data_IF_961612712151
#
_entry.id   IF_961612712151
#
_cell.length_a   1.000
_cell.length_b   1.000
_cell.length_c   1.000
_cell.angle_alpha   90.00
_cell.angle_beta   90.00
_cell.angle_gamma   90.00
#
_symmetry.space_group_name_H-M   'P 1'
#
loop_
_entity.id
_entity.type
_entity.pdbx_description
1 polymer ?
#
# COMPACT_ATOMS: atom_id res chain seq x y z
N UNK A 1 -6.23 16.01 -3.98
CA UNK A 1 -5.99 15.77 -5.93
C UNK A 1 -5.73 14.20 -5.69
N UNK A 2 -5.45 14.23 -6.87
CA UNK A 2 -5.23 13.12 -8.05
C UNK A 2 -3.57 12.94 -7.60
N UNK A 3 -3.06 11.60 -7.16
CA UNK A 3 -1.80 11.67 -7.20
C UNK A 3 -1.42 11.37 -8.54
N UNK A 4 0.27 12.30 -8.29
CA UNK A 4 1.14 11.82 -10.11
C UNK A 4 1.17 11.29 -10.25
N UNK A 5 1.61 10.45 -10.99
CA UNK A 5 2.59 9.13 -11.62
C UNK A 5 4.27 9.27 -11.27
N UNK A 6 4.92 8.15 -10.37
CA UNK A 6 5.87 9.08 -10.73
C UNK A 6 6.85 7.55 -9.19
N UNK A 7 7.87 7.95 -8.89
CA UNK A 7 8.55 7.21 -7.45
C UNK A 7 8.48 7.34 -6.24
N UNK A 8 7.95 7.11 -5.62
CA UNK A 8 7.59 7.47 -4.47
C UNK A 8 8.28 5.93 -3.03
N UNK A 9 8.18 6.77 -2.02
CA UNK A 9 8.65 5.75 -0.77
C UNK A 9 7.23 6.39 0.16
N UNK A 10 6.69 4.73 0.48
CA UNK A 10 5.37 4.33 0.90
C UNK A 10 5.55 4.42 2.75
N UNK A 11 5.28 5.56 3.40
CA UNK A 11 5.61 5.52 4.61
C UNK A 11 4.27 5.50 5.67
N UNK A 12 4.15 4.31 6.99
CA UNK A 12 3.06 4.12 7.64
C UNK A 12 3.00 5.02 8.41
N UNK A 13 1.62 5.58 8.52
CA UNK A 13 1.93 6.60 9.38
C UNK A 13 0.43 5.47 10.92
N UNK A 14 0.68 5.90 11.63
CA UNK A 14 0.17 5.14 12.94
C UNK A 14 -0.92 6.22 13.50
N UNK A 15 -1.85 5.95 14.53
CA UNK A 15 -3.06 6.57 14.75
C UNK A 15 -2.61 7.45 15.35
N UNK A 16 -2.86 8.62 14.87
CA UNK A 16 -2.50 10.13 16.30
C UNK A 16 -0.98 10.12 16.06
N UNK A 17 -0.05 10.18 14.91
CA UNK A 17 1.28 9.95 14.44
C UNK A 17 0.90 11.24 13.75
N UNK A 18 1.79 12.50 13.71
CA UNK A 18 2.07 13.33 12.59
C UNK A 18 2.33 13.20 11.39
N UNK A 19 2.24 13.76 10.23
CA UNK A 19 2.63 13.32 8.94
C UNK A 19 4.18 13.72 9.00
N UNK A 20 5.11 14.40 9.25
CA UNK A 20 6.15 14.54 10.21
C UNK A 20 6.49 14.52 10.87
N UNK A 21 7.87 13.03 10.69
CA UNK A 21 8.42 12.26 11.63
C UNK A 21 9.87 11.98 11.65
N UNK A 22 10.55 12.14 12.51
CA UNK A 22 11.97 11.36 12.40
C UNK A 22 11.64 9.51 12.34
N UNK A 23 12.12 8.74 11.06
CA UNK A 23 11.65 7.51 10.97
C UNK A 23 11.04 6.70 10.85
N UNK A 24 10.12 6.08 11.02
CA UNK A 24 9.30 4.96 10.52
C UNK A 24 9.21 3.87 9.56
N UNK A 25 8.14 3.07 9.61
CA UNK A 25 8.50 2.09 8.57
C UNK A 25 7.57 2.26 7.33
N UNK A 26 8.39 2.28 6.23
CA UNK A 26 8.12 2.25 4.58
C UNK A 26 7.82 0.83 4.38
N UNK A 27 6.61 0.55 3.28
CA UNK A 27 6.41 -0.18 2.47
C UNK A 27 7.75 -0.77 1.84
N UNK A 28 7.77 -1.99 1.79
CA UNK A 28 8.73 -3.01 1.60
C UNK A 28 8.94 -3.95 0.80
N UNK A 29 9.47 -4.14 -0.32
CA UNK A 29 9.23 -5.50 -1.32
C UNK A 29 11.09 -6.37 -1.32
N UNK A 30 11.34 -6.47 0.00
CA UNK A 30 12.56 -6.96 0.46
C UNK A 30 12.55 -8.38 0.32
N UNK A 31 11.37 -9.04 0.38
CA UNK A 31 11.06 -10.52 0.20
C UNK A 31 10.87 -11.28 -0.95
N UNK A 32 10.72 -9.88 -1.98
CA UNK A 32 10.51 -10.65 -3.24
C UNK A 32 9.26 -10.83 -3.58
N UNK A 33 8.91 -11.38 -4.90
CA UNK A 33 8.18 -11.65 -5.51
C UNK A 33 7.13 -12.73 -4.64
N UNK A 34 5.88 -13.40 -4.73
CA UNK A 34 5.00 -14.32 -4.09
C UNK A 34 4.93 -14.64 -2.67
N UNK A 35 5.13 -13.12 -2.36
CA UNK A 35 5.15 -13.04 -0.33
C UNK A 35 4.80 -11.84 -0.39
N UNK A 36 4.35 -11.84 1.17
CA UNK A 36 3.33 -10.51 1.65
C UNK A 36 4.89 -9.44 1.33
N UNK A 37 3.84 -8.04 0.86
CA UNK A 37 4.72 -6.57 1.13
C UNK A 37 4.59 -6.42 2.33
N UNK A 38 5.87 -6.15 2.70
CA UNK A 38 6.20 -6.11 4.79
C UNK A 38 7.41 -4.56 4.51
N UNK A 39 7.61 -3.84 5.76
CA UNK A 39 8.20 -2.93 6.37
C UNK A 39 9.37 -3.01 6.47
N UNK A 40 10.40 -1.74 6.35
CA UNK A 40 11.45 -1.70 7.02
C UNK A 40 11.71 -0.18 6.87
N UNK A 41 12.71 0.22 7.71
CA UNK A 41 13.00 1.64 8.14
C UNK A 41 13.94 2.11 6.76
N UNK A 42 14.27 3.36 6.66
CA UNK A 42 15.43 3.59 5.91
C UNK A 42 16.47 3.19 6.38
N UNK A 43 17.35 3.00 5.35
CA UNK A 43 18.61 1.95 5.30
C UNK A 43 18.83 2.02 3.68
N UNK A 44 20.49 1.79 3.69
CA UNK A 44 21.14 2.59 2.29
C UNK A 44 20.70 0.99 1.49
N UNK A 45 20.51 -0.24 1.97
CA UNK A 45 20.06 -1.38 1.01
C UNK A 45 18.45 -1.35 1.02
N UNK A 46 17.89 -0.44 1.63
CA UNK A 46 16.56 -0.78 1.78
C UNK A 46 15.30 -0.79 0.61
N UNK A 47 14.33 -1.67 -0.02
CA UNK A 47 13.72 -1.85 -0.91
C UNK A 47 12.55 -1.26 -1.00
N UNK A 48 12.20 0.29 -0.72
CA UNK A 48 11.20 0.60 -0.04
C UNK A 48 10.89 1.98 -1.43
N UNK A 49 11.12 1.82 -2.20
CA UNK A 49 10.79 2.70 -3.83
C UNK A 49 9.83 1.65 -4.52
N UNK A 50 8.71 2.22 -4.92
CA UNK A 50 7.61 1.50 -5.42
C UNK A 50 7.32 3.26 -6.55
N UNK A 51 6.93 2.29 -8.14
CA UNK A 51 6.41 3.21 -9.23
C UNK A 51 5.26 3.23 -8.48
N UNK A 52 4.46 4.24 -8.73
CA UNK A 52 3.04 4.29 -8.90
C UNK A 52 2.68 4.84 -10.04
N UNK A 53 1.79 4.07 -10.32
CA UNK A 53 0.77 4.59 -12.24
C UNK A 53 -0.21 4.19 -11.64
N UNK A 54 -0.39 5.69 -12.61
CA UNK A 54 -2.42 5.70 -12.73
C UNK A 54 -3.09 4.97 -13.91
N UNK A 55 -3.88 4.26 -13.70
CA UNK A 55 -4.96 3.17 -14.30
C UNK A 55 -5.28 3.89 -15.21
N UNK A 56 -5.03 4.00 -16.86
CA UNK A 56 -5.59 4.59 -17.39
C UNK A 56 -7.79 4.03 -17.77
N UNK A 57 -8.49 5.47 -17.96
CA UNK A 57 -9.56 5.51 -17.07
C UNK A 57 -10.50 4.99 -16.57
N UNK A 58 -9.39 5.07 -15.53
CA UNK A 58 -9.94 4.27 -13.88
C UNK A 58 -9.34 6.08 -12.59
N UNK A 59 -10.51 7.00 -12.46
CA UNK A 59 -10.12 7.59 -11.45
C UNK A 59 -9.86 7.53 -10.13
N UNK A 60 -8.59 8.12 -9.78
CA UNK A 60 -8.11 7.34 -8.40
C UNK A 60 -7.44 6.27 -8.40
N UNK A 61 -7.68 5.56 -9.83
CA UNK A 61 -6.98 3.91 -9.52
C UNK A 61 -5.54 4.12 -9.58
N UNK A 62 -4.60 2.91 -8.71
CA UNK A 62 -3.60 3.02 -9.39
C UNK A 62 -2.37 1.97 -9.09
N UNK A 63 -1.92 1.25 -9.85
CA UNK A 63 -0.57 0.17 -9.82
C UNK A 63 0.38 0.76 -8.91
N UNK A 64 1.02 -0.48 -7.81
CA UNK A 64 2.04 -0.03 -7.32
C UNK A 64 3.06 -1.05 -7.26
N UNK A 65 3.70 -0.79 -8.19
CA UNK A 65 4.94 -1.62 -8.60
C UNK A 65 6.65 -1.44 -8.00
N UNK A 66 7.22 -2.37 -7.61
CA UNK A 66 8.41 -2.20 -7.13
C UNK A 66 9.40 -1.76 -8.24
N UNK A 67 10.75 -1.22 -7.66
CA UNK A 67 11.84 -1.16 -8.19
C UNK A 67 12.32 -1.63 -8.47
N UNK A 68 13.31 -2.33 -9.59
CA UNK A 68 14.18 -3.19 -9.86
C UNK A 68 15.00 -2.61 -10.60
N UNK A 69 16.50 -3.62 -10.27
CA UNK A 69 17.43 -3.04 -11.44
C UNK A 69 18.00 -3.85 -12.58
N UNK A 70 17.09 -5.32 -12.25
CA UNK A 70 16.98 -6.93 -13.14
C UNK A 70 16.33 -6.74 -14.02
N UNK A 71 16.47 -7.33 -15.31
CA UNK A 71 15.73 -7.92 -15.99
C UNK A 71 14.20 -8.28 -16.27
N UNK A 72 13.71 -9.09 -14.70
CA UNK A 72 12.57 -9.98 -14.28
C UNK A 72 11.79 -8.73 -13.98
N UNK A 73 10.67 -9.53 -14.70
CA UNK A 73 9.31 -8.21 -14.78
C UNK A 73 8.80 -8.13 -13.03
N UNK A 74 8.57 -7.00 -12.92
CA UNK A 74 8.48 -6.12 -11.59
C UNK A 74 7.39 -6.79 -10.91
N UNK A 75 6.93 -6.99 -9.71
CA UNK A 75 5.98 -7.55 -8.85
C UNK A 75 5.51 -6.42 -8.89
N UNK A 76 4.06 -6.39 -8.48
CA UNK A 76 3.19 -5.23 -8.09
C UNK A 76 2.21 -5.56 -7.01
N UNK A 77 1.70 -4.96 -6.25
CA UNK A 77 1.04 -4.62 -4.95
C UNK A 77 -0.63 -5.31 -5.29
N UNK A 78 -0.29 -6.70 -5.06
CA UNK A 78 -1.57 -7.66 -5.58
C UNK A 78 -2.60 -7.82 -4.25
N UNK A 79 -3.82 -7.92 -4.32
CA UNK A 79 -4.74 -8.27 -2.99
C UNK A 79 -6.12 -9.32 -3.78
N UNK A 80 -6.68 -9.85 -3.51
CA UNK A 80 -7.15 -11.15 -3.20
C UNK A 80 -8.68 -10.34 -3.48
N UNK A 81 -9.80 -10.46 -3.78
CA UNK A 81 -10.77 -10.30 -4.11
C UNK A 81 -11.97 -10.81 -2.48
N UNK A 82 -12.48 -9.70 -1.89
CA UNK A 82 -12.99 -10.56 -0.99
C UNK A 82 -12.58 -10.66 0.34
N UNK A 83 -11.72 -10.68 0.38
CA UNK A 83 -10.41 -11.50 1.59
C UNK A 83 -9.90 -10.53 2.51
N UNK A 84 -10.80 -10.29 3.20
CA UNK A 84 -10.19 -9.99 4.69
C UNK A 84 -9.36 -10.65 6.03
N UNK A 85 -8.05 -9.69 6.41
CA UNK A 85 -6.89 -9.93 7.10
C UNK A 85 -6.15 -10.85 6.04
N UNK A 86 -6.23 -10.36 4.84
CA UNK A 86 -5.02 -11.53 3.92
C UNK A 86 -4.13 -10.25 3.59
N UNK A 87 -2.78 -11.00 3.71
CA UNK A 87 -1.54 -10.07 3.33
C UNK A 87 -1.70 -9.39 1.95
N UNK A 88 -1.18 -7.94 1.71
CA UNK A 88 -1.14 -7.44 0.22
C UNK A 88 0.31 -8.19 -0.03
N UNK A 89 -0.05 -8.97 -1.44
CA UNK A 89 1.06 -9.99 -2.27
C UNK A 89 1.91 -9.02 -3.55
N UNK A 90 3.37 -9.40 -3.49
CA UNK A 90 4.09 -8.62 -4.21
C UNK A 90 3.68 -9.68 -5.58
N UNK A 91 3.05 -9.56 -6.72
CA UNK A 91 2.98 -10.67 -7.34
C UNK A 91 3.16 -10.25 -8.91
N UNK A 92 4.07 -10.98 -9.71
CA UNK A 92 4.28 -10.31 -11.20
C UNK A 92 3.27 -10.57 -12.01
N UNK A 93 2.94 -11.48 -12.14
CA UNK A 93 1.78 -12.44 -12.90
C UNK A 93 0.56 -12.90 -12.39
N UNK A 94 -0.34 -11.81 -12.03
CA UNK A 94 -1.80 -12.28 -11.27
C UNK A 94 -2.52 -13.62 -11.69
N UNK A 95 -2.94 -14.27 -10.99
CA UNK A 95 -3.83 -15.26 -11.76
C UNK A 95 -5.50 -14.20 -11.80
N UNK A 96 -5.80 -13.69 -12.95
CA UNK A 96 -6.55 -13.39 -13.60
C UNK A 96 -8.17 -13.86 -13.01
N UNK A 97 -8.56 -12.83 -11.94
CA UNK A 97 -9.72 -13.31 -11.20
C UNK A 97 -10.15 -13.58 -9.96
N UNK A 98 -8.48 -14.18 -9.64
CA UNK A 98 -8.10 -14.46 -8.16
C UNK A 98 -7.46 -13.00 -7.58
N UNK A 99 -6.56 -12.04 -7.90
CA UNK A 99 -5.71 -10.85 -7.51
C UNK A 99 -6.27 -9.84 -8.63
N UNK A 100 -6.51 -8.83 -7.93
CA UNK A 100 -5.99 -7.31 -8.31
C UNK A 100 -5.22 -6.40 -8.36
N UNK A 101 -4.96 -5.73 -9.09
CA UNK A 101 -3.58 -4.97 -8.79
C UNK A 101 -3.65 -3.29 -8.34
N UNK A 102 -5.18 -3.60 -8.47
CA UNK A 102 -5.67 -1.51 -9.11
C UNK A 102 -6.11 -1.09 -7.55
N UNK A 103 -5.41 0.02 -7.20
CA UNK A 103 -5.79 0.52 -5.59
C UNK A 103 -6.17 1.87 -5.53
N UNK A 104 -7.03 2.12 -5.33
CA UNK A 104 -8.04 3.42 -5.07
C UNK A 104 -7.09 4.34 -3.98
N UNK A 105 -6.32 5.03 -4.69
CA UNK A 105 -5.65 6.09 -3.96
C UNK A 105 -5.93 7.09 -3.40
N UNK A 106 -6.62 7.71 -2.41
CA UNK A 106 -7.19 9.12 -1.65
C UNK A 106 -6.05 9.69 -1.20
N UNK A 107 -5.77 11.43 -1.60
CA UNK A 107 -5.30 12.33 -0.21
C UNK A 107 -6.27 12.40 0.83
N UNK A 108 -6.26 12.49 1.62
CA UNK A 108 -6.46 12.95 3.11
C UNK A 108 -7.24 14.04 2.97
N UNK A 109 -7.65 14.92 4.10
CA UNK A 109 -7.23 16.37 4.81
C UNK A 109 -5.95 16.63 5.09
N UNK A 110 -5.06 16.06 5.19
CA UNK A 110 -3.69 16.06 5.48
C UNK A 110 -2.64 16.42 4.15
N UNK A 111 -2.54 17.55 3.74
CA UNK A 111 -1.51 16.99 2.25
C UNK A 111 -0.91 15.92 2.23
N UNK A 112 -0.33 15.19 1.27
CA UNK A 112 0.73 14.28 0.99
C UNK A 112 0.33 13.20 2.12
N UNK A 113 -0.67 12.63 3.13
CA UNK A 113 -1.21 12.06 3.56
C UNK A 113 -1.96 11.02 2.52
N UNK A 114 -2.05 9.71 2.56
CA UNK A 114 -3.13 9.49 1.41
C UNK A 114 -3.52 8.07 2.58
N UNK A 115 -4.65 7.52 1.72
CA UNK A 115 -4.99 6.22 1.94
C UNK A 115 -4.79 5.23 1.04
N UNK A 116 -4.89 3.89 1.53
CA UNK A 116 -5.10 3.22 -0.15
C UNK A 116 -5.97 2.09 0.34
N UNK A 117 -6.91 2.63 -0.66
CA UNK A 117 -8.42 1.95 -0.84
C UNK A 117 -7.96 -0.10 -1.79
N UNK A 118 -8.62 -0.74 -0.83
CA UNK A 118 -8.50 -2.18 -1.32
C UNK A 118 -10.08 -1.94 -1.77
N UNK A 119 -11.07 -3.27 -1.65
CA UNK A 119 -12.51 -3.51 -1.88
C UNK A 119 -13.20 -2.75 -1.16
N UNK A 120 -14.55 -2.10 -1.45
CA UNK A 120 -15.64 -1.39 -1.19
C UNK A 120 -17.30 -2.46 -0.93
N UNK A 121 -17.53 -2.33 0.39
CA UNK A 121 -18.99 -2.76 0.06
C UNK A 121 -19.98 -2.00 0.95
N UNK A 122 -20.92 -2.38 1.74
CA UNK A 122 -21.86 -1.26 2.08
C UNK A 122 -21.43 -1.47 3.08
N UNK A 123 -21.28 -0.30 3.76
CA UNK A 123 -20.85 0.06 4.86
C UNK A 123 -19.91 -0.32 5.55
N UNK A 124 -19.17 -0.76 4.57
CA UNK A 124 -17.63 -1.27 5.39
C UNK A 124 -16.67 -0.96 3.91
N UNK A 125 -15.17 -0.17 3.93
CA UNK A 125 -14.01 -0.21 3.00
C UNK A 125 -13.03 -0.63 3.39
N UNK A 126 -12.48 -1.83 2.92
CA UNK A 126 -10.75 -2.60 3.20
C UNK A 126 -9.75 -1.52 2.60
N UNK A 127 -9.20 -1.34 3.67
CA UNK A 127 -8.02 -0.63 3.84
C UNK A 127 -6.59 -1.23 3.70
N UNK A 128 -5.25 -0.28 3.33
CA UNK A 128 -4.11 -1.32 3.22
C UNK A 128 -3.68 -0.62 4.75
N UNK A 129 -3.38 -1.77 5.38
CA UNK A 129 -2.75 -1.16 6.71
C UNK A 129 -1.21 -1.89 7.45
N UNK A 130 -0.62 -1.20 7.88
CA UNK A 130 0.95 -2.09 8.02
C UNK A 130 0.43 -2.36 9.80
N UNK A 131 0.34 -4.00 9.50
CA UNK A 131 0.42 -5.04 11.03
C UNK A 131 0.92 -6.11 11.29
N UNK A 132 1.68 -6.01 12.83
CA UNK A 132 2.38 -7.26 12.94
C UNK A 132 1.56 -8.34 13.56
N UNK A 133 0.88 -9.05 12.38
CA UNK A 133 0.00 -10.06 13.09
C UNK A 133 0.83 -11.20 13.48
N UNK A 134 0.29 -11.55 15.33
CA UNK A 134 1.19 -11.99 15.61
C UNK A 134 2.69 -12.27 16.68
N UNK A 135 3.17 -10.72 16.11
CA UNK A 135 4.17 -10.32 17.05
C UNK A 135 5.81 -10.81 16.20
N UNK A 136 5.78 -10.73 14.68
CA UNK A 136 6.63 -11.86 14.29
C UNK A 136 7.75 -11.04 12.91
N UNK A 137 6.88 -10.68 12.44
CA UNK A 137 6.78 -9.27 11.47
C UNK A 137 5.73 -8.29 10.84
N UNK A 138 5.98 -7.24 10.58
CA UNK A 138 5.41 -6.43 9.85
C UNK A 138 4.89 -6.27 8.49
N UNK A 139 4.07 -6.51 8.70
CA UNK A 139 3.34 -7.06 6.91
C UNK A 139 2.04 -6.29 6.24
N UNK A 140 1.96 -5.75 5.71
CA UNK A 140 0.50 -4.91 4.66
C UNK A 140 -0.12 -5.91 4.38
N UNK A 141 -1.24 -5.37 5.43
CA UNK A 141 -2.55 -6.20 5.04
C UNK A 141 -3.84 -5.68 4.72
N UNK A 142 -5.26 -6.75 4.33
CA UNK A 142 -6.63 -5.46 4.06
C UNK A 142 -7.21 -5.44 5.66
N UNK A 143 -7.44 -4.19 5.93
CA UNK A 143 -8.08 -3.97 7.31
C UNK A 143 -9.75 -3.39 7.07
N UNK A 144 -10.31 -4.03 7.23
CA UNK A 144 -12.00 -3.81 6.95
C UNK A 144 -12.57 -2.71 8.22
N UNK A 145 -12.60 -1.34 7.41
CA UNK A 145 -13.22 -0.04 8.03
C UNK A 145 -14.18 0.08 8.24
N UNK A 146 -15.62 -0.18 9.22
CA UNK A 146 -16.93 0.23 8.80
C UNK A 146 -17.13 1.64 8.43
N UNK A 147 -17.92 2.29 7.65
CA UNK A 147 -17.92 3.36 7.39
C UNK A 147 -19.02 4.40 8.37
N UNK A 148 -17.79 4.49 9.80
CA UNK A 148 -19.15 5.55 10.56
C UNK A 148 -18.10 6.75 10.74
N UNK A 149 -18.67 7.89 11.41
CA UNK A 149 -18.09 9.14 12.08
C UNK A 149 -16.88 8.84 12.89
N UNK A 150 -15.52 9.62 13.33
CA UNK A 150 -14.41 8.96 14.02
C UNK A 150 -13.66 7.59 13.92
N UNK A 151 -14.00 7.16 13.14
CA UNK A 151 -13.24 5.76 12.36
C UNK A 151 -11.68 5.88 11.81
N UNK A 152 -10.97 5.53 12.69
CA UNK A 152 -9.59 5.37 12.36
C UNK A 152 -9.28 5.06 10.80
N UNK A 153 -9.07 5.45 9.55
CA UNK A 153 -8.86 5.28 8.34
C UNK A 153 -7.14 4.79 8.45
N UNK A 154 -6.37 4.05 8.10
CA UNK A 154 -4.97 3.73 7.59
C UNK A 154 -4.53 4.59 6.65
N UNK A 155 -3.70 5.16 6.49
CA UNK A 155 -3.15 6.32 6.22
C UNK A 155 -1.66 6.07 5.88
N UNK A 156 -1.34 6.50 5.11
CA UNK A 156 0.51 6.69 3.96
C UNK A 156 0.89 7.99 3.84
N UNK A 157 1.93 8.03 4.07
CA UNK A 157 2.93 9.26 3.32
C UNK A 157 3.41 9.19 2.19
N UNK A 158 3.28 9.81 1.19
CA UNK A 158 3.45 9.55 -0.29
C UNK A 158 4.73 10.48 -0.19
N UNK A 159 5.54 10.31 -0.63
CA UNK A 159 7.17 11.05 -0.69
C UNK A 159 7.70 10.95 -1.92
N UNK A 160 8.37 11.54 -2.83
CA UNK A 160 8.83 11.55 -3.68
C UNK A 160 10.08 11.12 -3.89
N UNK A 161 11.01 9.61 -4.22
CA UNK A 161 12.10 9.54 -4.06
C UNK A 161 12.83 9.94 -5.25
#
# INVERSE_FOLDING_TARGET
MALKDGLYTIRHLAKGQPPIVIGGMYASSKDGKDKPVTAEPLGPDSKIRWIVTCVPGKENEYTITELRDDNSIPGQWARETNALGRPVMLIAKPNVGMFTLEWGIQETEEPGVYNIRGDSRIGATDWADLRDPGGVRPEVLLESVPVVPDMYIPRWVFEKA
#
